data_IF_529117406299
#
_entry.id   IF_529117406299
#
_cell.length_a   1.000
_cell.length_b   1.000
_cell.length_c   1.000
_cell.angle_alpha   90.00
_cell.angle_beta   90.00
_cell.angle_gamma   90.00
#
_symmetry.space_group_name_H-M   'P 1'
#
loop_
_entity.id
_entity.type
_entity.pdbx_description
1 polymer ?
#
# COMPACT_ATOMS: atom_id res chain seq x y z
N UNK A 1 3.53 -12.39 12.70
CA UNK A 1 2.40 -12.71 13.18
C UNK A 1 1.92 -14.25 12.38
N UNK A 2 1.16 -14.92 13.23
CA UNK A 2 0.21 -16.17 12.69
C UNK A 2 -1.06 -15.39 12.30
N UNK A 3 -1.38 -15.04 11.11
CA UNK A 3 -2.97 -14.43 10.98
C UNK A 3 -4.17 -15.00 11.35
N UNK A 4 -3.79 -16.27 11.16
CA UNK A 4 -5.33 -17.62 11.42
C UNK A 4 -5.02 -17.20 12.80
N UNK A 5 -4.50 -17.39 13.73
CA UNK A 5 -3.93 -16.89 15.02
C UNK A 5 -4.77 -16.14 15.71
N UNK A 6 -4.49 -15.15 15.04
CA UNK A 6 -5.02 -13.52 15.32
C UNK A 6 -6.58 -13.37 14.75
N UNK A 7 -7.17 -14.50 14.01
CA UNK A 7 -8.68 -14.40 13.43
C UNK A 7 -9.46 -15.07 14.77
N UNK A 8 -8.18 -16.30 15.17
CA UNK A 8 -9.28 -17.06 16.19
C UNK A 8 -9.41 -16.34 17.40
N UNK A 9 -8.08 -15.24 18.05
CA UNK A 9 -8.85 -14.83 18.93
C UNK A 9 -9.59 -13.33 19.00
N UNK A 10 -9.51 -12.81 17.48
CA UNK A 10 -10.22 -11.67 17.56
C UNK A 10 -12.10 -12.21 17.65
N UNK A 11 -11.91 -13.79 17.35
CA UNK A 11 -13.71 -14.18 17.40
C UNK A 11 -13.98 -14.80 18.81
N UNK A 12 -12.99 -15.49 19.69
CA UNK A 12 -12.78 -15.20 20.69
C UNK A 12 -13.66 -14.11 21.97
N UNK A 13 -12.83 -12.96 21.38
CA UNK A 13 -13.09 -11.76 21.90
C UNK A 13 -14.44 -11.03 21.91
N UNK A 14 -14.22 -10.97 20.68
CA UNK A 14 -15.37 -10.03 19.72
C UNK A 14 -16.69 -10.30 19.77
N UNK A 15 -16.54 -11.67 19.61
CA UNK A 15 -17.53 -12.55 18.37
C UNK A 15 -17.13 -12.76 17.40
N UNK A 16 -18.83 -13.29 16.36
CA UNK A 16 -18.27 -13.35 14.82
C UNK A 16 -18.04 -12.38 14.18
N UNK A 17 -16.61 -12.85 13.65
CA UNK A 17 -16.16 -12.17 12.12
C UNK A 17 -16.52 -12.74 11.01
N UNK A 18 -16.82 -12.29 10.19
CA UNK A 18 -17.70 -12.45 8.46
C UNK A 18 -16.68 -12.86 7.87
N UNK A 19 -16.26 -13.75 7.05
CA UNK A 19 -15.25 -13.82 5.80
C UNK A 19 -14.76 -12.29 4.91
N UNK A 20 -15.19 -11.04 5.23
CA UNK A 20 -15.45 -9.95 4.51
C UNK A 20 -14.70 -9.22 5.30
N UNK A 21 -15.27 -9.44 6.87
CA UNK A 21 -14.26 -8.63 7.97
C UNK A 21 -12.73 -9.76 7.82
N UNK A 22 -12.52 -10.78 7.99
CA UNK A 22 -11.40 -11.52 7.15
C UNK A 22 -10.70 -10.54 6.38
N UNK A 23 -10.81 -10.55 5.43
CA UNK A 23 -9.98 -10.06 4.26
C UNK A 23 -10.12 -8.40 4.86
N UNK A 24 -10.92 -7.39 5.31
CA UNK A 24 -10.52 -6.26 5.95
C UNK A 24 -9.37 -6.73 7.24
N UNK A 25 -9.05 -7.31 7.85
CA UNK A 25 -8.57 -7.74 8.79
C UNK A 25 -7.32 -7.90 8.39
N UNK A 26 -6.77 -8.76 7.28
CA UNK A 26 -5.51 -9.03 6.50
C UNK A 26 -4.94 -7.51 5.68
N UNK A 27 -5.70 -7.16 5.14
CA UNK A 27 -5.39 -5.38 4.53
C UNK A 27 -4.98 -4.79 5.37
N UNK A 28 -5.65 -4.63 6.64
CA UNK A 28 -5.20 -3.45 7.35
C UNK A 28 -3.87 -3.70 8.14
N UNK A 29 -3.96 -5.37 8.72
CA UNK A 29 -2.89 -5.64 9.45
C UNK A 29 -1.27 -6.01 8.57
N UNK A 30 -1.75 -6.16 7.00
CA UNK A 30 -0.49 -6.11 6.05
C UNK A 30 -0.09 -4.36 6.42
N UNK A 31 -0.59 -3.49 5.74
CA UNK A 31 -0.73 -2.17 5.90
C UNK A 31 0.01 -1.74 7.24
N UNK A 32 -0.31 -2.03 8.49
CA UNK A 32 0.06 -2.04 9.61
C UNK A 32 1.55 -2.22 9.65
N UNK A 33 1.73 -3.23 8.79
CA UNK A 33 3.05 -3.99 8.86
C UNK A 33 3.81 -3.59 8.59
N UNK A 34 4.03 -3.10 6.96
CA UNK A 34 4.59 -2.07 6.28
C UNK A 34 4.81 -1.13 6.75
N UNK A 35 3.94 -0.66 7.46
CA UNK A 35 4.39 0.76 8.58
C UNK A 35 5.04 1.01 9.68
N UNK A 36 5.35 -0.65 9.97
CA UNK A 36 5.87 -0.63 11.08
C UNK A 36 5.13 -0.14 12.73
N UNK A 37 3.61 -0.30 12.40
CA UNK A 37 2.32 0.42 13.38
C UNK A 37 2.92 -0.35 14.65
N UNK A 38 3.00 0.16 15.95
CA UNK A 38 3.23 -0.30 17.19
C UNK A 38 1.65 -0.89 17.73
N UNK A 39 2.21 -2.02 18.63
CA UNK A 39 0.58 -2.75 18.88
C UNK A 39 -0.50 -2.12 19.33
N UNK A 40 -0.41 -1.40 19.98
CA UNK A 40 -1.49 -0.12 20.92
C UNK A 40 -1.89 0.36 19.71
N UNK A 41 -1.07 1.29 18.78
CA UNK A 41 -1.72 1.81 18.01
C UNK A 41 -2.63 1.27 16.96
N UNK A 42 -2.17 -0.19 16.94
CA UNK A 42 -2.81 -1.02 15.58
C UNK A 42 -4.12 -1.42 16.69
N UNK A 43 -4.35 -1.61 17.44
CA UNK A 43 -4.82 -2.12 18.64
C UNK A 43 -6.47 -1.07 18.07
N UNK A 44 -6.21 0.02 18.21
CA UNK A 44 -6.76 1.12 18.21
C UNK A 44 -7.47 1.82 17.33
N UNK A 45 -6.60 1.57 16.04
CA UNK A 45 -7.36 1.65 14.70
C UNK A 45 -7.87 0.49 14.08
N UNK A 46 -7.78 -0.73 14.71
CA UNK A 46 -8.78 -1.95 14.33
C UNK A 46 -10.24 -1.88 15.19
N UNK A 47 -9.91 -1.20 16.51
CA UNK A 47 -10.89 -1.08 17.36
C UNK A 47 -11.68 0.57 16.63
N UNK A 48 -11.50 1.52 16.32
CA UNK A 48 -11.85 2.51 15.36
C UNK A 48 -13.19 1.85 13.95
N UNK A 49 -11.97 0.75 12.86
CA UNK A 49 -12.37 0.52 11.64
C UNK A 49 -13.84 -0.81 12.02
N UNK A 50 -13.33 -1.70 13.19
CA UNK A 50 -14.54 -2.78 13.51
C UNK A 50 -15.73 -1.54 14.02
N UNK A 51 -15.81 -0.62 14.69
CA UNK A 51 -16.70 -0.14 15.15
C UNK A 51 -17.48 0.53 14.05
N UNK A 52 -16.81 1.77 13.40
CA UNK A 52 -17.23 2.74 12.01
C UNK A 52 -17.90 2.19 10.58
N UNK A 53 -17.27 0.69 10.76
CA UNK A 53 -17.66 -0.37 9.64
C UNK A 53 -18.99 -1.26 9.87
N UNK A 54 -19.30 -1.22 11.18
CA UNK A 54 -20.35 -2.09 11.72
C UNK A 54 -20.08 -3.72 11.40
N UNK A 55 -18.82 -3.64 12.08
CA UNK A 55 -17.65 -4.83 11.97
C UNK A 55 -17.47 -5.69 10.19
N UNK A 56 -17.64 -4.96 8.92
CA UNK A 56 -17.30 -5.39 7.96
C UNK A 56 -15.66 -5.06 7.58
N UNK A 57 -15.29 -4.59 8.52
CA UNK A 57 -13.73 -4.04 8.04
C UNK A 57 -13.21 -3.42 6.81
N UNK A 58 -14.94 -3.61 5.99
CA UNK A 58 -14.14 -2.72 4.59
C UNK A 58 -14.41 -1.06 4.84
N UNK A 59 -14.09 -0.48 3.82
CA UNK A 59 -14.39 1.08 3.43
C UNK A 59 -15.93 0.47 3.17
N UNK A 60 -16.87 1.26 4.08
CA UNK A 60 -18.18 1.47 3.85
C UNK A 60 -18.49 3.36 3.29
N UNK A 61 -19.71 3.27 2.86
CA UNK A 61 -20.64 4.55 2.35
C UNK A 61 -21.53 4.64 3.81
N UNK A 62 -21.59 5.87 4.65
CA UNK A 62 -22.42 6.54 5.08
C UNK A 62 -23.89 5.75 4.74
N UNK A 63 -24.82 5.37 6.03
CA UNK A 63 -26.08 4.98 5.38
C UNK A 63 -26.38 4.01 4.45
N UNK A 64 -24.91 3.05 4.46
CA UNK A 64 -25.53 1.64 3.60
C UNK A 64 -25.92 0.75 3.77
N UNK A 65 -26.89 0.93 4.77
CA UNK A 65 -28.21 -0.25 4.99
C UNK A 65 -29.33 0.36 4.44
N UNK A 66 -29.46 1.54 4.27
CA UNK A 66 -30.77 2.05 3.72
C UNK A 66 -31.33 1.44 2.10
N UNK A 67 -30.65 1.20 1.51
CA UNK A 67 -30.73 0.44 0.20
C UNK A 67 -29.57 -0.74 -0.12
N UNK A 68 -29.07 -1.32 0.47
CA UNK A 68 -28.15 -1.96 0.60
C UNK A 68 -27.65 -2.93 -0.90
N UNK A 69 -28.84 -3.24 -1.77
CA UNK A 69 -28.92 -3.75 -2.92
C UNK A 69 -29.29 -2.93 -4.39
N UNK A 70 -29.28 -1.58 -3.94
CA UNK A 70 -29.91 -0.28 -4.71
C UNK A 70 -29.14 0.61 -4.20
N UNK A 71 -27.62 1.10 -4.78
CA UNK A 71 -27.25 1.95 -4.85
C UNK A 71 -27.53 3.49 -5.13
N UNK A 72 -28.52 3.36 -6.02
CA UNK A 72 -29.16 4.36 -6.52
C UNK A 72 -30.08 4.85 -5.54
N UNK A 73 -30.68 4.23 -5.57
CA UNK A 73 -31.69 4.51 -3.96
C UNK A 73 -31.17 4.84 -3.03
N UNK A 74 -30.05 4.38 -2.29
CA UNK A 74 -29.12 4.62 -0.98
C UNK A 74 -28.45 6.04 -1.74
N UNK A 75 -28.42 6.67 -2.69
CA UNK A 75 -27.56 7.71 -3.03
C UNK A 75 -28.47 8.97 -2.98
N UNK A 76 -29.53 8.77 -3.82
CA UNK A 76 -30.82 9.39 -3.87
C UNK A 76 -31.22 10.09 -2.01
N UNK A 77 -31.52 8.75 -1.20
CA UNK A 77 -31.52 8.92 -0.08
C UNK A 77 -30.45 10.04 0.63
N UNK A 78 -29.12 9.65 0.71
CA UNK A 78 -28.28 10.94 1.24
C UNK A 78 -28.59 11.82 0.54
N UNK A 79 -28.40 12.36 -0.70
CA UNK A 79 -28.68 13.41 -1.43
C UNK A 79 -30.04 14.35 -0.54
N UNK A 80 -30.71 13.92 -0.70
CA UNK A 80 -31.81 14.44 0.39
C UNK A 80 -31.90 14.61 1.66
N UNK A 81 -30.98 13.55 2.42
CA UNK A 81 -31.11 13.30 4.04
C UNK A 81 -30.30 14.11 4.71
N UNK A 82 -28.56 14.09 4.10
CA UNK A 82 -27.45 14.80 4.47
C UNK A 82 -27.06 16.04 4.00
N UNK A 83 -27.10 17.02 5.00
CA UNK A 83 -26.77 18.39 4.78
C UNK A 83 -25.79 18.97 4.35
N UNK A 84 -24.71 18.15 4.41
CA UNK A 84 -23.41 17.79 3.78
C UNK A 84 -23.16 17.29 2.53
N UNK A 85 -24.11 16.47 2.30
CA UNK A 85 -23.87 15.97 0.60
C UNK A 85 -23.15 16.68 -0.36
N UNK A 86 -21.99 16.43 -1.51
CA UNK A 86 -22.11 15.24 -1.48
C UNK A 86 -21.05 14.87 -0.20
N UNK A 87 -20.52 15.49 -0.02
CA UNK A 87 -19.31 15.07 1.26
C UNK A 87 -19.76 14.29 2.66
N UNK A 88 -20.67 13.09 2.31
CA UNK A 88 -20.98 12.64 3.39
C UNK A 88 -19.59 11.43 4.04
N UNK A 89 -20.20 10.62 5.07
CA UNK A 89 -19.31 9.32 5.64
C UNK A 89 -18.86 8.98 4.49
N UNK A 90 -17.30 8.59 4.22
CA UNK A 90 -17.03 7.22 2.93
C UNK A 90 -15.34 6.63 4.27
N UNK A 91 -14.73 5.78 3.29
CA UNK A 91 -13.96 5.10 3.89
C UNK A 91 -14.21 4.20 5.40
N UNK A 92 -12.63 3.84 6.17
CA UNK A 92 -12.96 2.68 7.02
C UNK A 92 -13.38 3.84 8.57
N UNK A 93 -13.06 5.00 8.22
CA UNK A 93 -13.30 6.13 9.08
C UNK A 93 -14.09 7.08 9.26
N UNK A 94 -14.89 6.68 8.15
CA UNK A 94 -16.09 7.53 7.96
C UNK A 94 -15.99 9.31 7.59
N UNK A 95 -15.09 9.21 7.06
CA UNK A 95 -14.37 10.93 5.88
C UNK A 95 -15.42 11.73 5.61
N UNK A 96 -15.94 12.69 6.51
CA UNK A 96 -16.49 13.67 6.23
C UNK A 96 -16.51 14.90 6.02
N UNK A 97 -17.14 15.97 5.68
CA UNK A 97 -16.93 17.55 5.20
C UNK A 97 -15.99 17.86 3.91
N UNK A 98 -16.29 18.66 3.47
CA UNK A 98 -15.69 18.88 2.13
C UNK A 98 -14.18 19.81 2.49
N UNK A 99 -14.32 20.17 3.51
CA UNK A 99 -12.24 20.18 3.64
C UNK A 99 -11.65 19.11 4.53
N UNK A 100 -12.41 17.88 5.12
CA UNK A 100 -11.74 17.23 4.67
C UNK A 100 -11.08 16.18 3.74
N UNK A 101 -12.04 15.92 2.78
CA UNK A 101 -11.57 15.92 1.16
C UNK A 101 -11.05 16.21 0.88
N UNK A 102 -10.88 17.59 1.04
CA UNK A 102 -9.83 18.65 0.35
C UNK A 102 -8.18 18.59 0.53
N UNK A 103 -8.47 17.83 2.49
CA UNK A 103 -6.91 18.07 3.21
C UNK A 103 -6.60 16.99 2.61
N UNK A 104 -6.97 15.41 2.99
CA UNK A 104 -6.45 14.39 2.66
C UNK A 104 -6.27 14.47 1.09
N UNK A 105 -6.94 14.94 0.23
CA UNK A 105 -6.49 14.89 -1.34
C UNK A 105 -5.47 15.98 -1.56
N UNK A 106 -5.10 17.00 -0.44
CA UNK A 106 -3.60 17.69 -0.84
C UNK A 106 -2.50 16.93 -0.35
N UNK A 107 -2.69 16.04 0.59
CA UNK A 107 -1.93 15.32 1.26
C UNK A 107 -1.35 13.98 0.16
N UNK A 108 -2.32 13.14 -0.30
CA UNK A 108 -2.19 12.19 -1.14
C UNK A 108 -2.20 12.54 -2.88
N UNK A 109 -2.26 14.09 -2.98
CA UNK A 109 -1.93 14.27 -4.73
C UNK A 109 -3.04 14.24 -5.55
N UNK A 110 -4.37 13.80 -5.11
CA UNK A 110 -5.78 13.52 -5.63
C UNK A 110 -6.51 14.58 -4.92
N UNK A 111 -7.75 14.96 -6.21
CA UNK A 111 -8.59 15.90 -6.06
C UNK A 111 -10.20 15.04 -5.36
N UNK A 112 -10.30 14.77 -4.66
CA UNK A 112 -10.89 13.63 -3.90
C UNK A 112 -11.99 15.29 -3.59
N UNK A 113 -12.37 16.41 -4.10
CA UNK A 113 -13.46 17.04 -4.28
C UNK A 113 -14.06 17.30 -5.43
N UNK A 114 -13.11 16.85 -6.06
CA UNK A 114 -13.89 16.94 -7.69
C UNK A 114 -14.28 14.95 -7.93
N UNK A 115 -13.75 13.98 -7.19
CA UNK A 115 -14.70 12.83 -7.38
C UNK A 115 -14.26 12.22 -5.74
N UNK A 116 -15.69 12.38 -4.46
CA UNK A 116 -15.46 11.87 -3.37
C UNK A 116 -15.42 10.68 -3.47
N UNK A 117 -15.74 10.00 -4.19
CA UNK A 117 -15.89 8.51 -4.51
C UNK A 117 -14.54 7.79 -4.76
N UNK A 118 -13.51 8.10 -4.96
CA UNK A 118 -12.19 7.87 -4.72
C UNK A 118 -11.39 7.25 -3.05
N UNK A 119 -12.18 7.68 -2.45
CA UNK A 119 -11.68 7.58 -1.24
C UNK A 119 -12.13 5.84 -0.46
N UNK A 120 -13.12 5.81 -1.65
CA UNK A 120 -13.34 4.14 -1.10
C UNK A 120 -12.72 2.89 -1.84
N UNK A 121 -11.40 3.77 -2.64
CA UNK A 121 -10.39 2.84 -3.35
C UNK A 121 -9.64 2.13 -2.12
N UNK A 122 -9.22 1.20 -2.48
CA UNK A 122 -8.80 0.22 -1.03
C UNK A 122 -7.23 1.16 -0.60
N UNK A 123 -6.43 1.82 -1.62
CA UNK A 123 -5.42 2.21 -1.47
C UNK A 123 -5.57 3.39 -0.70
N UNK A 124 -6.45 4.42 -1.12
CA UNK A 124 -7.00 6.20 -0.38
C UNK A 124 -7.72 5.95 0.64
N UNK A 125 -8.25 4.65 0.77
CA UNK A 125 -8.98 4.24 2.12
C UNK A 125 -7.96 3.98 3.32
N UNK A 126 -7.24 3.32 2.75
CA UNK A 126 -5.47 2.57 3.75
C UNK A 126 -4.38 4.10 4.50
N UNK A 127 -4.52 4.75 3.18
CA UNK A 127 -3.91 6.21 3.14
C UNK A 127 -4.32 6.81 4.27
N UNK A 128 -5.99 7.12 4.03
CA UNK A 128 -6.51 7.94 4.99
C UNK A 128 -6.46 7.69 6.20
N UNK A 129 -6.78 6.39 6.87
CA UNK A 129 -7.21 5.57 7.63
C UNK A 129 -5.46 5.84 8.82
N UNK A 130 -4.29 5.70 8.13
CA UNK A 130 -2.91 5.30 8.95
C UNK A 130 -2.68 7.16 9.08
N UNK A 131 -2.09 7.51 7.90
CA UNK A 131 -1.79 8.87 7.74
C UNK A 131 -2.74 10.44 8.30
N UNK A 132 -4.48 9.74 8.41
CA UNK A 132 -4.69 10.84 9.09
C UNK A 132 -5.35 10.41 10.84
N UNK A 133 -4.86 9.33 10.90
CA UNK A 133 -4.84 9.51 12.34
C UNK A 133 -3.25 9.67 12.96
N UNK A 134 -2.13 9.23 12.20
CA UNK A 134 -0.90 9.58 12.62
C UNK A 134 -0.82 11.41 12.78
N UNK A 135 -1.24 11.78 11.91
CA UNK A 135 -0.95 12.94 11.33
C UNK A 135 -2.23 14.14 12.02
N UNK A 136 -3.38 13.67 12.41
CA UNK A 136 -4.60 13.88 13.15
C UNK A 136 -5.77 14.88 12.20
N UNK A 137 -5.40 14.46 11.00
CA UNK A 137 -6.06 15.03 10.02
C UNK A 137 -7.91 15.73 10.13
N UNK A 138 -8.85 15.00 10.67
CA UNK A 138 -9.60 14.82 10.88
C UNK A 138 -10.26 15.45 11.75
N UNK A 139 -9.89 15.96 13.26
CA UNK A 139 -10.34 16.77 14.51
C UNK A 139 -8.94 17.29 15.04
N UNK A 140 -8.02 17.36 14.29
CA UNK A 140 -6.19 17.57 15.03
C UNK A 140 -5.81 17.53 15.62
N UNK A 141 -6.55 16.23 16.12
CA UNK A 141 -5.85 15.17 17.56
C UNK A 141 -4.80 13.72 16.43
N UNK A 142 -3.87 13.49 16.83
CA UNK A 142 -3.22 12.35 15.85
C UNK A 142 -3.08 10.95 17.37
N UNK A 143 -2.74 9.86 17.02
CA UNK A 143 -2.27 8.68 17.68
C UNK A 143 -1.43 8.98 18.59
N UNK A 144 -0.31 10.29 18.46
CA UNK A 144 0.40 10.35 19.03
C UNK A 144 0.13 11.44 20.44
N UNK A 145 -0.87 11.97 20.42
CA UNK A 145 -1.39 12.92 21.15
C UNK A 145 -2.01 12.13 22.61
N UNK A 146 -2.23 10.85 22.26
CA UNK A 146 -3.07 9.95 23.20
C UNK A 146 -2.41 8.51 23.58
N UNK A 147 -1.41 7.56 22.42
CA UNK A 147 -1.05 6.55 23.21
C UNK A 147 0.66 6.57 22.50
N UNK A 148 1.23 6.02 23.44
CA UNK A 148 2.24 6.26 23.63
C UNK A 148 2.97 4.96 23.08
N UNK A 149 4.21 4.81 22.88
CA UNK A 149 4.63 3.49 22.67
C UNK A 149 5.19 2.34 23.57
N UNK A 150 4.51 2.46 24.37
CA UNK A 150 5.35 1.17 26.08
C UNK A 150 3.77 0.40 26.17
N UNK A 151 4.43 -0.61 26.45
CA UNK A 151 3.85 -1.56 26.71
C UNK A 151 3.37 -1.78 28.18
N UNK A 152 2.31 -1.26 28.70
CA UNK A 152 1.71 -0.89 30.13
C UNK A 152 0.65 -1.58 30.53
N UNK A 153 0.52 -1.94 31.51
CA UNK A 153 -0.78 -2.52 32.08
C UNK A 153 -2.03 -2.70 31.65
N UNK A 154 -3.27 -3.60 31.04
CA UNK A 154 -3.89 -2.77 30.34
C UNK A 154 -5.28 -1.92 30.75
N UNK A 155 -5.17 -1.84 32.27
CA UNK A 155 -5.94 -0.51 32.67
C UNK A 155 -5.46 0.40 32.09
N UNK A 156 -4.03 1.41 31.92
CA UNK A 156 -3.47 2.16 31.22
C UNK A 156 -3.37 2.08 29.51
N UNK A 157 -3.19 1.09 29.48
CA UNK A 157 -3.92 1.05 27.97
C UNK A 157 -5.26 1.69 27.24
N UNK A 158 -5.81 0.64 28.14
CA UNK A 158 -7.58 1.54 28.40
C UNK A 158 -8.07 2.81 28.24
N UNK A 159 -7.47 3.26 29.20
CA UNK A 159 -7.18 4.78 29.35
C UNK A 159 -6.87 5.90 28.32
N UNK A 160 -5.86 5.19 27.76
CA UNK A 160 -5.14 5.87 26.34
C UNK A 160 -6.55 6.03 25.40
N UNK A 161 -6.67 4.33 25.13
CA UNK A 161 -8.20 4.04 24.00
C UNK A 161 -9.13 4.84 24.39
N UNK A 162 -9.17 5.48 25.25
CA UNK A 162 -10.69 6.04 25.50
C UNK A 162 -10.55 7.59 25.10
N UNK A 163 -9.18 7.62 25.61
CA UNK A 163 -9.01 9.38 25.44
C UNK A 163 -8.41 9.64 24.06
N UNK A 164 -8.01 8.58 22.87
CA UNK A 164 -7.69 8.42 21.67
C UNK A 164 -8.89 8.93 20.77
N UNK A 165 -10.28 8.72 21.37
CA UNK A 165 -11.48 8.89 20.72
C UNK A 165 -11.64 9.96 19.96
N UNK A 166 -11.15 11.02 20.59
CA UNK A 166 -11.00 12.51 19.99
C UNK A 166 -10.33 12.64 18.55
N UNK A 167 -9.29 11.15 18.43
CA UNK A 167 -8.59 11.25 17.21
C UNK A 167 -10.14 11.71 15.94
N UNK A 168 -10.94 10.59 15.88
CA UNK A 168 -11.99 10.94 15.17
C UNK A 168 -13.44 10.86 15.18
N UNK A 169 -13.79 11.34 16.31
CA UNK A 169 -15.42 12.11 16.80
C UNK A 169 -15.08 12.71 17.86
N UNK A 170 -15.93 12.83 19.22
CA UNK A 170 -16.04 13.50 20.42
C UNK A 170 -15.37 12.19 21.71
N UNK A 171 -16.21 11.71 22.53
CA UNK A 171 -16.12 11.34 22.99
C UNK A 171 -17.18 9.78 23.30
N UNK A 172 -17.91 9.85 22.25
CA UNK A 172 -19.02 9.49 22.03
C UNK A 172 -18.74 7.50 22.05
N UNK A 173 -19.18 6.90 22.53
CA UNK A 173 -18.55 5.62 22.46
C UNK A 173 -17.12 4.86 23.19
N UNK A 174 -16.75 6.26 23.78
CA UNK A 174 -14.92 5.60 23.87
C UNK A 174 -14.79 4.77 24.72
N UNK A 175 -15.48 4.03 25.51
CA UNK A 175 -15.05 3.23 26.78
C UNK A 175 -15.49 1.85 26.08
N UNK A 176 -16.72 2.33 25.06
CA UNK A 176 -16.81 1.36 24.51
C UNK A 176 -15.88 0.29 23.39
N UNK A 177 -15.58 1.58 22.42
CA UNK A 177 -14.25 1.33 21.28
C UNK A 177 -12.96 1.34 22.33
N UNK A 178 -12.82 2.19 23.54
CA UNK A 178 -11.31 1.18 24.19
C UNK A 178 -11.56 -0.04 24.82
N UNK A 179 -12.52 -0.38 25.03
CA UNK A 179 -12.48 -2.04 25.35
C UNK A 179 -12.50 -3.33 24.18
N UNK A 180 -12.91 -2.60 23.02
CA UNK A 180 -12.70 -3.27 21.55
C UNK A 180 -11.30 -3.14 21.49
N UNK A 181 -10.34 -2.26 21.52
CA UNK A 181 -8.87 -1.98 21.45
C UNK A 181 -7.81 -3.13 22.24
N UNK A 182 -8.58 -2.98 23.67
CA UNK A 182 -8.30 -3.96 24.27
C UNK A 182 -8.06 -5.37 23.86
N UNK A 183 -9.29 -5.56 23.62
CA UNK A 183 -9.63 -7.09 22.76
C UNK A 183 -8.63 -7.06 21.81
N UNK A 184 -8.59 -6.30 20.60
CA UNK A 184 -7.46 -6.28 19.70
C UNK A 184 -6.13 -6.52 20.19
N UNK A 185 -5.80 -5.57 21.00
CA UNK A 185 -4.26 -5.55 21.39
C UNK A 185 -4.01 -7.08 21.99
N UNK A 186 -4.80 -7.78 22.85
CA UNK A 186 -4.80 -8.97 23.65
C UNK A 186 -4.43 -10.01 22.27
N UNK A 187 -5.77 -10.03 21.55
CA UNK A 187 -5.91 -10.53 19.80
C UNK A 187 -3.86 -10.68 19.17
N UNK A 188 -3.66 -9.31 19.00
CA UNK A 188 -2.22 -9.11 18.24
C UNK A 188 -1.20 -9.72 19.36
N UNK A 189 -1.01 -9.48 20.57
CA UNK A 189 0.01 -10.06 21.47
C UNK A 189 -0.18 -11.49 21.63
N UNK A 190 -1.21 -12.37 21.43
CA UNK A 190 -1.32 -13.91 21.72
C UNK A 190 -0.99 -14.33 19.98
N UNK A 191 -1.37 -13.24 18.78
CA UNK A 191 -0.73 -13.59 17.82
C UNK A 191 0.73 -13.56 17.02
N UNK A 192 1.45 -13.17 18.37
CA UNK A 192 2.78 -12.52 17.90
C UNK A 192 2.94 -11.48 16.90
N UNK A 193 2.12 -10.37 16.70
CA UNK A 193 2.53 -9.28 16.31
C UNK A 193 3.50 -8.53 16.95
N UNK A 194 4.32 -8.19 16.41
CA UNK A 194 5.17 -6.87 16.94
C UNK A 194 5.54 -6.16 16.02
N UNK A 195 5.82 -5.17 16.15
CA UNK A 195 5.83 -3.92 15.75
C UNK A 195 7.75 -3.19 15.40
N UNK A 196 8.76 -4.29 16.32
CA UNK A 196 9.82 -4.51 16.33
C UNK A 196 10.10 -5.94 15.62
N UNK A 197 8.77 -6.19 15.07
CA UNK A 197 8.61 -7.45 14.66
C UNK A 197 8.95 -7.51 12.73
N UNK A 198 8.91 -5.72 12.84
CA UNK A 198 9.24 -5.13 11.18
C UNK A 198 10.97 -5.63 11.03
N UNK A 199 11.87 -5.73 12.05
CA UNK A 199 12.86 -6.66 12.00
C UNK A 199 12.65 -7.80 11.35
N UNK A 200 12.01 -8.59 11.30
CA UNK A 200 11.84 -10.13 11.65
C UNK A 200 10.75 -10.57 10.40
N UNK A 201 10.13 -9.85 10.04
CA UNK A 201 9.60 -10.45 8.23
C UNK A 201 10.73 -9.76 7.37
N UNK A 202 11.68 -9.40 7.60
CA UNK A 202 12.86 -9.43 7.28
C UNK A 202 13.42 -10.90 7.82
N UNK A 203 12.68 -12.07 7.15
CA UNK A 203 13.50 -12.97 6.87
C UNK A 203 13.64 -13.33 5.31
N UNK A 204 13.78 -12.07 4.56
CA UNK A 204 14.73 -12.09 3.80
C UNK A 204 14.69 -10.84 3.13
N UNK A 205 14.16 -9.74 2.85
CA UNK A 205 13.85 -8.46 2.53
C UNK A 205 13.64 -8.34 1.01
N UNK A 206 13.71 -7.38 0.22
CA UNK A 206 13.73 -7.63 -1.31
C UNK A 206 13.70 -8.85 -1.77
N UNK A 207 15.34 -9.38 -1.09
CA UNK A 207 15.41 -10.65 -1.79
C UNK A 207 15.02 -11.91 -1.05
N UNK A 208 14.25 -12.26 -0.37
CA UNK A 208 12.98 -13.39 -0.11
C UNK A 208 11.70 -13.06 -1.16
N UNK A 209 11.00 -11.54 -1.08
CA UNK A 209 10.47 -11.50 -1.95
C UNK A 209 10.58 -12.05 -3.24
N UNK A 210 11.45 -11.36 -3.55
CA UNK A 210 11.73 -11.82 -4.96
C UNK A 210 11.88 -13.44 -5.51
N UNK A 211 12.57 -14.15 -4.47
CA UNK A 211 13.28 -15.22 -4.66
C UNK A 211 11.94 -16.22 -4.27
N UNK A 212 10.94 -15.81 -3.36
CA UNK A 212 9.35 -16.39 -3.65
C UNK A 212 8.51 -16.63 -4.84
N UNK A 213 9.02 -15.30 -5.79
CA UNK A 213 8.63 -15.17 -7.29
C UNK A 213 8.62 -17.04 -8.26
N UNK A 214 9.63 -17.61 -7.30
CA UNK A 214 10.41 -18.44 -8.20
C UNK A 214 10.47 -18.50 -9.66
N UNK A 215 11.32 -17.22 -10.03
CA UNK A 215 11.78 -17.35 -11.17
C UNK A 215 12.69 -18.24 -11.63
N UNK A 216 12.94 -18.55 -12.87
CA UNK A 216 13.42 -19.53 -13.30
C UNK A 216 14.87 -19.35 -13.60
N UNK A 217 15.26 -18.00 -14.19
CA UNK A 217 16.40 -17.33 -14.83
C UNK A 217 16.66 -16.45 -13.67
N UNK A 218 16.29 -15.59 -12.89
CA UNK A 218 16.75 -14.42 -12.61
C UNK A 218 16.61 -14.77 -10.21
N UNK A 219 17.84 -14.18 -10.14
CA UNK A 219 18.01 -14.39 -9.24
C UNK A 219 17.70 -12.90 -8.11
N UNK A 220 17.01 -12.93 -6.80
CA UNK A 220 16.87 -11.83 -5.71
C UNK A 220 17.91 -10.58 -6.44
N UNK A 221 19.10 -10.73 -6.03
CA UNK A 221 20.70 -9.62 -5.74
C UNK A 221 20.23 -8.87 -7.56
N UNK A 222 19.98 -9.63 -8.25
CA UNK A 222 19.64 -8.84 -9.46
C UNK A 222 18.58 -7.86 -9.23
N UNK A 223 17.56 -7.87 -9.08
CA UNK A 223 16.49 -6.82 -8.42
C UNK A 223 17.71 -5.52 -7.71
N UNK A 224 18.34 -5.66 -7.09
CA UNK A 224 18.82 -4.52 -6.17
C UNK A 224 19.87 -3.96 -6.83
N UNK A 225 19.55 -3.87 -8.54
CA UNK A 225 21.14 -2.81 -9.18
C UNK A 225 20.20 -1.57 -8.80
N UNK A 226 21.14 -0.59 -8.86
CA UNK A 226 20.57 1.23 -8.54
C UNK A 226 21.14 1.90 -9.13
N UNK A 227 21.51 1.48 -10.88
CA UNK A 227 22.40 2.51 -12.06
C UNK A 227 23.53 2.85 -11.64
N UNK A 228 24.36 2.96 -12.85
CA UNK A 228 25.20 3.33 -12.78
C UNK A 228 25.67 4.68 -11.76
N UNK A 229 25.15 5.41 -12.20
CA UNK A 229 25.16 7.04 -11.49
C UNK A 229 24.99 6.88 -10.37
N UNK A 230 24.37 6.60 -9.58
CA UNK A 230 24.54 5.58 -8.08
C UNK A 230 25.47 5.11 -7.39
N UNK A 231 26.80 4.73 -8.09
CA UNK A 231 28.16 4.36 -7.74
C UNK A 231 29.03 4.68 -8.71
N UNK A 232 28.83 6.44 -9.52
CA UNK A 232 29.73 7.05 -9.97
C UNK A 232 30.22 8.13 -8.69
N UNK A 233 31.01 8.36 -8.06
CA UNK A 233 31.58 9.41 -7.11
C UNK A 233 31.70 10.77 -7.75
N UNK A 234 31.67 10.81 -9.27
CA UNK A 234 31.74 11.95 -10.06
C UNK A 234 30.48 12.37 -10.26
N UNK A 235 29.50 11.78 -10.29
CA UNK A 235 27.83 11.82 -10.28
C UNK A 235 27.15 12.60 -9.22
N UNK A 236 26.40 13.31 -9.70
CA UNK A 236 25.66 14.59 -8.94
C UNK A 236 24.46 13.11 -8.29
N UNK A 237 24.04 12.51 -8.86
CA UNK A 237 23.66 11.32 -8.18
C UNK A 237 23.99 10.11 -7.26
N UNK A 238 25.35 10.12 -6.60
CA UNK A 238 26.60 9.30 -5.93
C UNK A 238 25.83 9.34 -4.75
N UNK A 239 25.41 7.69 -4.47
CA UNK A 239 24.54 7.54 -3.23
C UNK A 239 23.32 7.63 -3.32
N UNK A 240 22.53 8.92 -4.00
CA UNK A 240 21.00 9.24 -3.76
C UNK A 240 20.12 8.10 -4.02
N UNK A 241 20.55 6.81 -4.99
CA UNK A 241 19.55 5.82 -4.50
C UNK A 241 19.63 4.68 -3.38
N UNK A 242 18.26 4.32 -3.52
CA UNK A 242 18.25 3.04 -2.35
C UNK A 242 17.83 2.08 -3.05
N UNK A 243 17.23 0.80 -1.72
CA UNK A 243 16.84 -0.08 -2.41
C UNK A 243 15.12 0.51 -1.74
N UNK A 244 14.22 -0.17 -2.88
CA UNK A 244 12.70 0.18 -2.70
C UNK A 244 11.95 -0.05 -1.25
N UNK A 245 11.22 1.19 -0.99
CA UNK A 245 10.68 0.71 0.29
C UNK A 245 9.78 -0.15 0.42
N UNK A 246 9.40 -1.25 1.52
CA UNK A 246 8.93 -2.20 1.16
C UNK A 246 7.60 -2.43 0.91
N UNK A 247 6.56 -1.23 0.85
CA UNK A 247 5.67 -1.68 0.35
C UNK A 247 5.32 -1.49 -1.08
N UNK A 248 6.62 -0.99 -1.76
CA UNK A 248 6.71 -1.48 -3.30
C UNK A 248 7.29 -2.69 -3.96
N UNK A 249 7.12 -3.63 -2.92
CA UNK A 249 7.79 -5.07 -3.42
C UNK A 249 6.93 -5.72 -4.09
N UNK A 250 5.61 -5.65 -3.84
CA UNK A 250 4.61 -6.48 -4.93
C UNK A 250 4.49 -5.81 -6.48
N UNK A 251 4.94 -4.63 -6.59
CA UNK A 251 4.60 -3.75 -7.88
C UNK A 251 5.62 -4.54 -8.90
N UNK A 252 6.80 -4.79 -8.28
CA UNK A 252 7.20 -5.57 -9.36
C UNK A 252 7.29 -7.30 -10.06
N UNK A 253 6.29 -7.69 -8.92
CA UNK A 253 6.56 -9.12 -9.54
C UNK A 253 5.62 -9.61 -10.73
N UNK A 254 4.90 -8.43 -11.67
CA UNK A 254 4.49 -9.08 -13.08
C UNK A 254 5.90 -8.53 -13.88
N UNK A 255 6.60 -7.42 -13.38
CA UNK A 255 7.82 -6.76 -14.72
C UNK A 255 8.37 -8.32 -14.26
N UNK A 256 8.77 -9.05 -13.21
CA UNK A 256 10.17 -9.58 -12.81
C UNK A 256 9.76 -11.07 -13.54
N UNK A 257 8.01 -11.36 -13.86
CA UNK A 257 7.60 -12.57 -14.31
C UNK A 257 8.05 -12.68 -15.98
N UNK A 258 7.55 -11.14 -16.37
CA UNK A 258 7.44 -10.51 -17.73
C UNK A 258 9.37 -10.73 -18.12
N UNK A 259 9.96 -10.52 -17.35
CA UNK A 259 11.38 -10.85 -17.75
C UNK A 259 11.97 -12.18 -17.50
N UNK A 260 11.50 -12.82 -16.76
CA UNK A 260 11.71 -14.53 -16.65
C UNK A 260 11.40 -14.87 -18.05
N UNK A 261 10.20 -14.55 -18.49
CA UNK A 261 9.60 -15.58 -19.83
C UNK A 261 10.50 -14.70 -21.04
N UNK A 262 10.77 -13.42 -20.94
CA UNK A 262 11.37 -12.83 -21.88
C UNK A 262 12.99 -13.65 -22.18
N UNK A 263 13.64 -13.61 -21.38
CA UNK A 263 14.73 -14.67 -20.69
C UNK A 263 14.47 -16.06 -21.43
N UNK A 264 12.97 -16.81 -21.58
CA UNK A 264 13.41 -17.92 -21.57
C UNK A 264 13.23 -18.13 -23.11
N UNK A 265 12.65 -17.00 -23.65
CA UNK A 265 12.13 -16.70 -25.49
C UNK A 265 13.25 -16.52 -26.20
N UNK A 266 14.22 -15.87 -25.62
CA UNK A 266 15.28 -15.07 -26.15
C UNK A 266 16.94 -16.16 -26.17
N UNK A 267 16.20 -17.19 -24.98
CA UNK A 267 17.50 -17.95 -24.91
C UNK A 267 18.75 -17.54 -24.49
N UNK A 268 18.79 -16.24 -23.89
CA UNK A 268 19.68 -15.45 -23.95
C UNK A 268 20.08 -14.82 -22.27
N UNK A 269 21.00 -14.45 -21.81
CA UNK A 269 21.15 -13.77 -20.37
C UNK A 269 20.81 -12.66 -20.66
N UNK A 270 20.03 -12.24 -19.87
CA UNK A 270 19.43 -10.65 -19.24
C UNK A 270 20.16 -9.91 -18.22
N UNK A 271 20.58 -9.00 -18.42
CA UNK A 271 21.17 -8.12 -16.93
C UNK A 271 20.45 -6.93 -17.36
N UNK A 272 19.77 -6.58 -15.60
CA UNK A 272 19.07 -5.65 -14.81
C UNK A 272 20.31 -4.56 -14.88
N UNK A 273 20.15 -3.13 -15.29
CA UNK A 273 20.40 -1.67 -15.10
C UNK A 273 20.09 -1.09 -14.76
N UNK A 274 18.85 -0.80 -14.42
CA UNK A 274 17.85 0.16 -13.08
C UNK A 274 16.63 -0.84 -12.99
N UNK A 275 16.21 -0.90 -11.70
CA UNK A 275 15.30 -1.56 -11.44
C UNK A 275 14.23 -0.13 -10.22
N UNK A 276 14.26 0.43 -9.22
CA UNK A 276 13.95 0.89 -8.37
C UNK A 276 14.98 2.60 -8.35
N UNK A 277 14.07 3.50 -8.30
CA UNK A 277 14.32 4.65 -8.43
C UNK A 277 14.24 5.48 -7.49
N UNK A 278 14.94 5.93 -6.28
CA UNK A 278 14.42 7.06 -5.02
C UNK A 278 14.35 8.62 -5.89
N UNK A 279 13.41 8.89 -5.61
CA UNK A 279 12.66 10.47 -5.73
C UNK A 279 14.20 11.38 -5.82
N UNK A 280 14.96 11.12 -5.40
CA UNK A 280 16.32 11.68 -5.32
C UNK A 280 16.94 11.13 -6.10
N UNK A 281 17.27 9.97 -6.10
CA UNK A 281 18.12 9.67 -7.61
C UNK A 281 17.66 9.50 -8.60
N UNK A 282 16.37 9.81 -8.68
CA UNK A 282 15.49 9.94 -10.02
C UNK A 282 15.70 11.63 -10.55
N UNK A 283 15.32 12.24 -9.93
CA UNK A 283 15.66 13.79 -9.78
C UNK A 283 16.81 14.17 -10.37
N UNK A 284 18.27 13.84 -9.58
CA UNK A 284 19.13 13.62 -10.03
C UNK A 284 19.95 13.20 -11.58
N UNK A 285 19.40 12.38 -11.98
CA UNK A 285 19.52 11.66 -13.69
C UNK A 285 18.45 12.09 -14.52
N UNK A 286 17.92 13.68 -14.42
CA UNK A 286 17.02 13.97 -14.91
C UNK A 286 15.78 13.07 -15.34
N UNK A 287 15.55 12.36 -14.52
CA UNK A 287 14.67 10.95 -15.11
C UNK A 287 13.18 11.56 -15.15
N UNK A 288 12.29 11.52 -15.73
CA UNK A 288 10.34 11.46 -15.49
C UNK A 288 9.71 11.89 -14.29
N UNK A 289 9.10 12.35 -13.30
CA UNK A 289 8.77 13.18 -12.70
C UNK A 289 7.43 12.00 -12.19
N UNK A 290 6.72 11.27 -13.26
CA UNK A 290 6.06 10.34 -13.20
C UNK A 290 6.63 9.06 -13.44
N UNK A 291 7.79 8.83 -13.58
CA UNK A 291 8.40 7.71 -14.28
C UNK A 291 8.49 6.01 -13.40
N UNK A 292 8.16 5.44 -13.87
CA UNK A 292 7.70 3.76 -13.24
C UNK A 292 8.49 2.84 -12.79
N UNK A 293 9.78 3.54 -12.51
CA UNK A 293 10.89 2.89 -11.64
C UNK A 293 10.55 3.65 -10.39
N UNK A 294 10.03 4.49 -9.87
CA UNK A 294 9.76 5.31 -8.99
C UNK A 294 8.37 4.50 -7.86
N UNK A 295 8.10 3.84 -8.60
CA UNK A 295 6.81 2.72 -8.71
C UNK A 295 7.56 1.72 -8.48
N UNK A 296 8.54 1.12 -8.77
CA UNK A 296 9.30 -0.46 -8.71
C UNK A 296 8.20 -1.01 -9.46
N UNK A 297 7.86 -0.47 -10.41
CA UNK A 297 7.22 -1.47 -11.32
C UNK A 297 7.74 -1.36 -13.32
N UNK A 298 9.44 -0.97 -13.17
CA UNK A 298 9.84 -1.09 -14.27
C UNK A 298 11.40 -1.64 -13.82
N UNK A 299 12.21 -1.89 -15.20
CA UNK A 299 13.40 -2.54 -15.44
C UNK A 299 14.00 -1.89 -16.76
N UNK A 300 15.14 -1.43 -16.52
CA UNK A 300 15.63 -1.36 -17.69
C UNK A 300 16.60 -2.14 -18.00
N UNK A 301 16.68 -3.11 -18.79
CA UNK A 301 17.51 -4.64 -19.14
C UNK A 301 18.61 -4.56 -20.66
N UNK A 302 19.55 -5.30 -20.72
CA UNK A 302 20.33 -5.55 -21.96
C UNK A 302 20.11 -6.69 -22.06
N UNK A 303 20.45 -7.59 -23.22
CA UNK A 303 20.99 -9.12 -23.46
C UNK A 303 22.06 -9.19 -23.60
N UNK A 304 22.62 -10.10 -22.75
CA UNK A 304 24.13 -10.11 -23.31
C UNK A 304 24.81 -11.14 -24.01
N UNK A 305 25.94 -11.07 -25.12
CA UNK A 305 25.99 -11.54 -25.99
C UNK A 305 25.17 -12.49 -27.10
N UNK A 306 24.23 -11.03 -27.12
CA UNK A 306 23.20 -11.25 -28.05
C UNK A 306 24.10 -10.73 -29.26
N UNK A 307 23.80 -11.37 -30.54
CA UNK A 307 24.07 -10.90 -31.83
C UNK A 307 23.43 -9.46 -32.71
N UNK A 308 22.36 -9.84 -31.73
CA UNK A 308 20.68 -8.65 -32.33
C UNK A 308 20.83 -7.53 -30.91
N UNK A 309 20.45 -5.93 -31.43
CA UNK A 309 20.41 -5.25 -30.80
C UNK A 309 18.33 -4.85 -29.82
N UNK A 310 19.33 -3.87 -29.22
CA UNK A 310 18.10 -3.42 -28.32
C UNK A 310 15.93 -3.69 -29.25
N UNK A 311 16.12 -3.18 -30.30
CA UNK A 311 15.23 -3.19 -31.63
C UNK A 311 14.90 -4.80 -31.26
N UNK A 312 15.58 -5.63 -31.66
CA UNK A 312 15.01 -7.54 -31.29
C UNK A 312 14.26 -7.37 -30.40
N UNK A 313 14.94 -7.13 -29.20
CA UNK A 313 14.54 -7.58 -27.49
C UNK A 313 12.99 -6.92 -27.55
N UNK A 314 12.92 -5.79 -28.02
CA UNK A 314 11.75 -4.85 -27.59
C UNK A 314 10.70 -5.60 -28.31
N UNK A 315 11.30 -6.06 -30.04
CA UNK A 315 10.10 -6.66 -31.13
C UNK A 315 9.56 -7.99 -29.82
N UNK A 316 10.71 -8.76 -29.45
CA UNK A 316 10.03 -9.58 -28.64
C UNK A 316 9.15 -9.47 -27.15
N UNK A 317 9.71 -8.30 -26.72
CA UNK A 317 8.33 -7.74 -25.56
C UNK A 317 7.32 -7.78 -26.35
N UNK A 318 6.92 -6.81 -27.47
CA UNK A 318 6.06 -6.80 -28.19
C UNK A 318 4.94 -7.29 -28.54
N UNK A 319 5.82 -9.00 -28.66
CA UNK A 319 5.01 -10.32 -29.28
C UNK A 319 4.27 -10.25 -28.03
N UNK A 320 4.51 -10.30 -26.72
CA UNK A 320 4.29 -11.11 -25.19
C UNK A 320 3.63 -10.27 -25.03
N UNK A 321 3.74 -8.37 -25.19
CA UNK A 321 2.24 -7.78 -25.07
C UNK A 321 1.11 -7.97 -25.43
N UNK A 322 1.50 -7.94 -26.55
CA UNK A 322 0.01 -8.40 -28.03
C UNK A 322 -0.50 -9.80 -27.85
N UNK A 323 0.22 -11.11 -27.33
CA UNK A 323 -0.26 -12.16 -26.67
C UNK A 323 -0.83 -12.05 -25.64
N UNK A 324 -0.89 -11.07 -24.96
CA UNK A 324 -1.80 -10.99 -23.73
C UNK A 324 -1.34 -11.00 -22.14
N UNK A 325 0.68 -11.47 -22.39
CA UNK A 325 1.15 -11.86 -21.43
C UNK A 325 0.78 -10.01 -20.55
N UNK A 326 1.11 -9.35 -20.81
CA UNK A 326 0.96 -8.48 -19.61
C UNK A 326 0.27 -7.23 -20.74
N UNK A 327 0.26 -6.14 -19.95
CA UNK A 327 -0.18 -4.47 -20.47
C UNK A 327 1.26 -3.72 -19.78
N UNK A 328 1.60 -2.56 -19.99
CA UNK A 328 2.28 -1.53 -19.56
C UNK A 328 3.70 -0.91 -21.01
N UNK A 329 4.50 -0.30 -20.69
CA UNK A 329 5.30 0.24 -21.51
C UNK A 329 6.75 -0.31 -22.05
N UNK A 330 6.21 -0.14 -23.13
CA UNK A 330 8.46 -0.30 -23.53
C UNK A 330 8.96 0.50 -24.45
N UNK A 331 10.27 0.79 -23.58
CA UNK A 331 11.24 1.94 -24.33
C UNK A 331 12.22 1.26 -25.20
N UNK A 332 12.14 1.93 -26.35
CA UNK A 332 13.75 1.56 -26.87
C UNK A 332 14.80 2.50 -26.97
N UNK A 333 16.16 2.06 -26.35
CA UNK A 333 16.89 2.72 -26.74
C UNK A 333 18.18 2.24 -27.00
N UNK A 334 19.33 2.73 -26.94
CA UNK A 334 20.53 2.31 -28.30
C UNK A 334 21.50 1.21 -27.62
N UNK A 335 21.14 1.00 -25.96
CA UNK A 335 22.09 0.01 -25.42
C UNK A 335 21.38 -0.50 -24.51
N UNK A 336 19.57 -0.21 -24.62
CA UNK A 336 18.89 -0.91 -23.58
C UNK A 336 17.83 -0.66 -23.67
N UNK A 337 17.04 -1.78 -23.18
CA UNK A 337 15.35 -1.89 -23.27
C UNK A 337 14.87 -2.00 -21.51
N UNK A 338 13.69 -0.14 -21.82
CA UNK A 338 12.73 -0.34 -20.84
C UNK A 338 11.49 -1.61 -20.99
N UNK A 339 10.93 -1.76 -19.66
CA UNK A 339 10.09 -2.74 -19.53
C UNK A 339 9.37 -2.29 -18.20
N UNK A 340 7.89 -1.94 -18.20
CA UNK A 340 6.89 -1.87 -17.28
C UNK A 340 5.55 -2.65 -17.08
N UNK A 341 5.07 -2.64 -15.93
CA UNK A 341 4.12 -3.07 -16.06
C UNK A 341 2.81 -2.23 -15.65
N UNK A 342 2.63 -1.24 -16.03
CA UNK A 342 1.90 -0.15 -15.39
C UNK A 342 0.41 -0.39 -15.75
N UNK A 343 0.10 -0.98 -16.57
CA UNK A 343 -1.36 -1.33 -16.98
C UNK A 343 -1.89 -0.28 -18.15
N UNK A 344 -1.30 -0.06 -18.62
CA UNK A 344 -1.86 0.66 -19.94
C UNK A 344 -0.31 0.44 -20.89
N UNK A 345 -0.57 0.14 -22.29
CA UNK A 345 0.40 0.10 -23.36
C UNK A 345 0.88 1.32 -24.05
N UNK A 346 2.15 1.54 -23.91
CA UNK A 346 2.68 2.17 -24.51
C UNK A 346 4.52 2.04 -25.07
N UNK A 347 4.64 2.75 -26.17
CA UNK A 347 5.85 2.66 -26.81
C UNK A 347 6.58 3.68 -26.95
N UNK A 348 7.80 3.81 -26.77
CA UNK A 348 8.80 5.38 -27.23
C UNK A 348 10.00 4.80 -27.84
N UNK A 349 10.95 5.60 -27.99
CA UNK A 349 12.23 5.52 -28.86
C UNK A 349 12.79 6.30 -27.86
N UNK A 350 14.29 6.27 -26.91
CA UNK A 350 14.69 7.60 -26.53
C UNK A 350 16.26 7.40 -27.30
#
# INVERSE_FOLDING_TARGET
MQIDAFIAEARARLGAVSGEAENGFRTILGEAAQRGTQVNRLAYILATVWWETARTMQPVREAFFVAPNDFAKAEAWRKKNLHYYPYYGRGYVQLTWKANYRHAGEKLGVDFVADPDQVMTAAHALDILFDGMDEGWFTGKALDDYIDEIDEPDSADLAEYVRARRIINGTDKAQTIGGMALAFEAALKAAGYSAAGVTAVAAGGLDAHIAALGLKHFKAYEFRVKGASHGNPKSAAYGLNTDPPAALYGHIDKTARVLDELRERLGRPITLSSVYRSKAYNKAIGGAADSSHLRFNAVDFAVVGSPFGPAHWAAALREMRSAGLFSGGIGTYSTFVHVDTRGSDADWNG
#
